data_IF_877132370799
#
_entry.id   IF_877132370799
#
_cell.length_a   1.000
_cell.length_b   1.000
_cell.length_c   1.000
_cell.angle_alpha   90.00
_cell.angle_beta   90.00
_cell.angle_gamma   90.00
#
_symmetry.space_group_name_H-M   'P 1'
#
loop_
_entity.id
_entity.type
_entity.pdbx_description
1 polymer ?
#
# COMPACT_ATOMS: atom_id res chain seq x y z
N UNK A 1 19.18 34.72 -11.71
CA UNK A 1 18.07 33.99 -11.98
C UNK A 1 18.06 34.83 -13.49
N UNK A 2 17.88 35.66 -12.96
CA UNK A 2 17.32 37.00 -15.09
C UNK A 2 18.13 36.65 -15.98
N UNK A 3 19.36 36.37 -15.58
CA UNK A 3 20.30 35.81 -17.05
C UNK A 3 19.79 34.72 -17.29
N UNK A 4 19.66 33.55 -16.25
CA UNK A 4 18.93 32.33 -17.77
C UNK A 4 17.74 32.19 -17.99
N UNK A 5 16.92 32.99 -17.55
CA UNK A 5 15.38 33.31 -17.85
C UNK A 5 15.62 33.99 -19.39
N UNK A 6 16.18 34.69 -19.55
CA UNK A 6 16.73 36.00 -21.02
C UNK A 6 17.70 34.77 -21.60
N UNK A 7 18.46 34.00 -21.35
CA UNK A 7 19.40 33.21 -22.75
C UNK A 7 18.06 31.44 -22.52
N UNK A 8 17.38 31.29 -22.13
CA UNK A 8 16.02 30.53 -22.31
C UNK A 8 15.47 30.90 -22.89
N UNK A 9 15.05 32.11 -23.43
CA UNK A 9 13.45 33.13 -24.08
C UNK A 9 14.39 32.81 -25.44
N UNK A 10 15.73 33.29 -25.70
CA UNK A 10 16.32 33.40 -27.23
C UNK A 10 16.95 31.83 -27.24
N UNK A 11 17.00 30.87 -26.60
CA UNK A 11 17.32 29.02 -27.39
C UNK A 11 15.69 28.83 -27.82
N UNK A 12 14.52 29.71 -28.18
CA UNK A 12 13.61 29.12 -28.13
C UNK A 12 12.65 28.38 -27.05
N UNK A 13 12.97 27.64 -25.98
CA UNK A 13 12.95 26.68 -25.41
C UNK A 13 13.25 25.15 -25.96
N UNK A 14 14.17 25.07 -26.83
CA UNK A 14 15.14 24.10 -27.24
C UNK A 14 15.94 23.10 -25.96
N UNK A 15 15.33 21.85 -26.15
CA UNK A 15 15.81 20.92 -25.41
C UNK A 15 17.17 20.50 -25.74
N UNK A 16 17.85 20.68 -24.80
CA UNK A 16 19.56 20.54 -25.06
C UNK A 16 19.88 19.19 -24.98
N UNK A 17 19.46 18.52 -24.04
CA UNK A 17 19.99 17.47 -23.24
C UNK A 17 18.96 17.04 -22.23
N UNK A 18 18.95 15.48 -22.35
CA UNK A 18 18.25 14.22 -21.13
C UNK A 18 19.31 13.97 -20.39
N UNK A 19 19.00 14.24 -19.04
CA UNK A 19 19.68 13.79 -17.81
C UNK A 19 18.36 12.93 -17.00
N UNK A 20 19.42 11.58 -16.37
CA UNK A 20 18.94 10.48 -15.92
C UNK A 20 18.91 10.96 -14.24
N UNK A 21 17.44 11.43 -13.39
CA UNK A 21 17.94 11.69 -12.43
C UNK A 21 17.29 10.81 -11.79
N UNK A 22 18.18 10.31 -10.43
CA UNK A 22 18.53 9.23 -9.33
C UNK A 22 17.11 9.17 -8.53
N UNK A 23 16.78 10.66 -7.90
CA UNK A 23 15.72 10.74 -7.18
C UNK A 23 15.24 12.17 -7.42
N UNK A 24 13.63 12.41 -6.79
CA UNK A 24 13.08 13.38 -7.20
C UNK A 24 12.21 14.04 -5.83
N UNK A 25 12.12 15.22 -5.05
CA UNK A 25 11.14 14.82 -4.06
C UNK A 25 9.64 15.46 -4.72
N UNK A 26 8.79 13.97 -4.46
CA UNK A 26 7.59 14.15 -4.83
C UNK A 26 6.56 14.70 -3.94
N UNK A 27 5.18 15.75 -4.29
CA UNK A 27 4.42 16.21 -2.99
C UNK A 27 4.09 15.21 -2.58
N UNK A 28 3.55 15.11 -1.15
CA UNK A 28 3.38 14.03 0.24
C UNK A 28 2.55 13.92 -0.04
N UNK A 29 1.64 12.86 -0.41
CA UNK A 29 0.09 12.69 -0.71
C UNK A 29 -0.24 11.64 0.37
N UNK A 30 -0.16 10.89 1.50
CA UNK A 30 0.29 9.91 2.07
C UNK A 30 -0.82 8.57 2.14
N UNK A 31 -2.14 8.98 2.18
CA UNK A 31 -3.00 7.69 1.40
C UNK A 31 -2.89 6.99 0.73
N UNK A 32 -1.95 7.56 -0.69
CA UNK A 32 -1.95 7.51 -1.90
C UNK A 32 -0.58 7.30 -2.05
N UNK A 33 0.56 7.87 -1.54
CA UNK A 33 1.90 7.83 -1.60
C UNK A 33 2.39 6.66 -0.32
N UNK A 34 1.59 6.41 0.52
CA UNK A 34 2.17 5.50 1.13
C UNK A 34 1.91 3.81 0.92
N UNK A 35 1.20 3.76 -0.57
CA UNK A 35 1.00 2.28 -1.18
C UNK A 35 2.25 2.70 -2.09
N UNK A 36 3.51 1.52 -1.83
CA UNK A 36 4.52 1.61 -2.28
C UNK A 36 4.42 1.25 -3.88
N UNK A 37 3.55 0.55 -4.13
CA UNK A 37 3.25 0.59 -5.47
C UNK A 37 2.76 1.36 -6.52
N UNK A 38 1.66 1.93 -5.61
CA UNK A 38 1.43 3.53 -6.05
C UNK A 38 2.36 4.14 -6.80
N UNK A 39 3.11 4.82 -5.72
CA UNK A 39 4.58 5.37 -5.89
C UNK A 39 5.06 5.01 -6.62
N UNK A 40 5.32 3.76 -6.64
CA UNK A 40 6.54 3.15 -7.99
C UNK A 40 5.81 3.36 -9.89
N UNK A 41 4.14 3.05 -9.84
CA UNK A 41 3.67 3.25 -10.67
C UNK A 41 3.62 4.27 -11.34
N UNK A 42 3.13 5.35 -10.24
CA UNK A 42 3.33 6.97 -10.40
C UNK A 42 4.43 7.38 -11.13
N UNK A 43 5.87 6.89 -10.35
CA UNK A 43 7.33 7.53 -10.71
C UNK A 43 7.14 7.11 -12.28
N UNK A 44 6.97 5.73 -13.07
CA UNK A 44 6.80 5.12 -13.56
C UNK A 44 6.27 5.81 -15.32
N UNK A 45 5.30 6.69 -15.02
CA UNK A 45 3.89 7.23 -15.82
C UNK A 45 3.16 5.85 -16.01
N UNK A 46 3.01 4.79 -15.60
CA UNK A 46 2.23 3.65 -15.31
C UNK A 46 1.16 3.49 -14.68
N UNK A 47 0.58 4.51 -14.50
CA UNK A 47 -0.68 4.96 -13.76
C UNK A 47 -1.53 4.19 -14.15
N UNK A 48 -1.61 3.56 -15.15
CA UNK A 48 -2.90 2.86 -15.96
C UNK A 48 -2.91 1.15 -16.00
N UNK A 49 -1.21 1.14 -15.02
CA UNK A 49 -1.22 -0.52 -14.55
C UNK A 49 -1.88 -0.84 -13.25
N UNK A 50 -1.90 0.50 -12.50
CA UNK A 50 -1.97 0.53 -10.94
C UNK A 50 -3.89 -0.26 -11.02
N UNK A 51 -3.02 -1.74 -10.36
CA UNK A 51 -4.52 -2.51 -10.22
C UNK A 51 -4.99 -2.63 -9.01
N UNK A 52 -6.41 -2.51 -8.56
CA UNK A 52 -7.11 -2.60 -7.04
C UNK A 52 -6.40 -3.66 -6.37
N UNK A 53 -6.39 -4.11 -5.01
CA UNK A 53 -5.57 -4.70 -4.67
C UNK A 53 -6.62 -5.89 -4.93
N UNK A 54 -5.87 -6.98 -5.39
CA UNK A 54 -6.80 -8.21 -5.99
C UNK A 54 -6.88 -9.30 -5.11
N UNK A 55 -5.75 -9.34 -3.65
CA UNK A 55 -5.66 -10.35 -2.94
C UNK A 55 -5.91 -10.01 -1.15
N UNK A 56 -6.52 -9.79 -0.53
CA UNK A 56 -6.75 -9.66 0.72
C UNK A 56 -7.22 -10.25 1.90
N UNK A 57 -7.14 -10.25 2.89
CA UNK A 57 -7.77 -10.82 4.06
C UNK A 57 -8.41 -9.51 4.65
N UNK A 58 -9.82 -9.67 5.30
CA UNK A 58 -10.74 -9.07 5.89
C UNK A 58 -10.91 -10.28 7.10
N UNK A 59 -11.35 -9.40 8.14
CA UNK A 59 -11.90 -9.92 9.94
C UNK A 59 -12.75 -8.78 10.43
N UNK A 60 -13.81 -9.11 10.84
CA UNK A 60 -14.38 -8.82 12.04
C UNK A 60 -14.72 -9.47 13.20
N UNK A 61 -14.73 -8.66 14.41
CA UNK A 61 -15.12 -9.58 15.77
C UNK A 61 -16.43 -8.62 15.60
N UNK A 62 -17.12 -10.03 16.40
CA UNK A 62 -18.16 -9.72 16.94
C UNK A 62 -17.93 -9.57 18.53
N UNK A 63 -18.65 -8.80 19.47
CA UNK A 63 -18.34 -8.06 20.78
C UNK A 63 -19.47 -8.42 21.74
N UNK A 64 -19.27 -8.86 22.85
CA UNK A 64 -20.22 -8.89 23.83
C UNK A 64 -19.73 -7.62 24.77
N UNK A 65 -20.67 -7.15 25.84
CA UNK A 65 -20.16 -6.11 26.03
C UNK A 65 -20.59 -6.59 27.73
N UNK A 66 -19.58 -6.99 28.94
CA UNK A 66 -19.49 -7.50 29.97
C UNK A 66 -19.26 -6.03 30.96
N UNK A 67 -20.26 -6.21 32.05
CA UNK A 67 -20.45 -5.33 33.24
C UNK A 67 -19.42 -6.32 34.17
N UNK A 68 -18.74 -5.54 34.72
CA UNK A 68 -17.63 -6.12 35.59
C UNK A 68 -18.10 -5.60 36.93
N UNK A 69 -18.01 -6.15 37.92
CA UNK A 69 -18.46 -5.08 39.22
C UNK A 69 -17.49 -4.29 39.78
N UNK A 70 -17.19 -3.30 39.82
CA UNK A 70 -16.28 -2.72 40.64
C UNK A 70 -15.29 -1.50 39.40
N UNK A 71 -16.18 -1.46 38.06
CA UNK A 71 -15.50 -0.83 36.66
C UNK A 71 -16.49 -0.05 36.46
N UNK A 72 -16.14 1.40 36.40
CA UNK A 72 -17.48 2.15 35.39
C UNK A 72 -17.79 2.19 34.00
N UNK A 73 -16.99 1.47 33.38
CA UNK A 73 -16.72 1.06 32.23
C UNK A 73 -17.15 -0.31 31.23
N UNK A 74 -17.86 -0.69 30.79
CA UNK A 74 -18.16 -2.12 30.21
C UNK A 74 -16.89 -2.50 29.68
N UNK A 75 -16.49 -3.87 29.88
CA UNK A 75 -15.26 -4.49 29.06
C UNK A 75 -15.99 -5.04 27.36
N UNK A 76 -15.43 -4.90 26.27
CA UNK A 76 -15.58 -5.31 25.48
C UNK A 76 -14.98 -6.63 25.37
N UNK A 77 -15.50 -7.99 24.89
CA UNK A 77 -14.99 -9.06 24.81
C UNK A 77 -15.31 -9.62 23.80
N UNK A 78 -14.41 -10.54 23.04
CA UNK A 78 -14.73 -11.31 21.46
C UNK A 78 -15.54 -11.78 21.88
N UNK A 79 -16.50 -12.45 21.21
CA UNK A 79 -17.40 -13.49 21.08
C UNK A 79 -17.58 -14.82 19.91
N UNK A 80 -17.03 -13.90 18.69
CA UNK A 80 -17.12 -14.67 17.18
C UNK A 80 -15.82 -13.99 16.87
N UNK A 81 -14.76 -14.57 15.61
CA UNK A 81 -14.06 -13.73 14.68
C UNK A 81 -14.59 -14.73 13.48
N UNK A 82 -14.92 -13.65 12.43
CA UNK A 82 -15.00 -14.19 11.27
C UNK A 82 -14.23 -13.12 10.29
N UNK A 83 -13.40 -14.28 9.43
CA UNK A 83 -12.15 -13.39 8.06
C UNK A 83 -12.50 -14.64 6.84
N UNK A 84 -12.70 -13.37 6.21
CA UNK A 84 -12.62 -13.86 4.67
C UNK A 84 -11.18 -13.38 4.02
N UNK A 85 -10.30 -14.47 3.56
CA UNK A 85 -9.19 -14.66 2.88
C UNK A 85 -9.44 -14.69 1.80
N UNK A 86 -8.71 -13.73 0.53
CA UNK A 86 -8.93 -14.12 -0.67
C UNK A 86 -7.42 -14.34 -1.04
N UNK A 87 -6.96 -15.44 -1.90
CA UNK A 87 -5.71 -15.56 -2.31
C UNK A 87 -5.79 -15.52 -4.02
N UNK A 88 -4.48 -15.55 -4.37
CA UNK A 88 -4.69 -16.33 -6.19
C UNK A 88 -5.07 -17.12 -6.23
N UNK A 89 -5.31 -18.29 -5.78
CA UNK A 89 -5.91 -19.43 -6.02
C UNK A 89 -7.52 -19.80 -5.26
N UNK A 90 -7.24 -19.07 -4.11
CA UNK A 90 -8.99 -19.75 -3.75
C UNK A 90 -9.28 -18.25 -2.75
N UNK A 91 -10.60 -18.40 -2.30
CA UNK A 91 -11.23 -17.77 -1.32
C UNK A 91 -11.30 -19.00 -0.29
N UNK A 92 -10.99 -18.82 0.90
CA UNK A 92 -11.17 -19.24 2.80
C UNK A 92 -11.72 -18.45 3.59
N UNK A 93 -13.12 -19.03 3.91
CA UNK A 93 -13.40 -18.29 5.28
C UNK A 93 -13.15 -18.96 6.14
N UNK A 94 -12.41 -18.38 7.36
CA UNK A 94 -12.67 -18.80 8.74
C UNK A 94 -13.91 -18.63 9.53
N UNK A 95 -13.51 -19.14 10.68
CA UNK A 95 -14.46 -18.64 11.61
C UNK A 95 -14.59 -19.59 13.26
N UNK A 96 -14.10 -18.56 14.07
CA UNK A 96 -13.91 -19.10 15.90
C UNK A 96 -14.67 -18.33 16.07
N UNK A 97 -15.16 -19.23 17.51
CA UNK A 97 -16.07 -18.38 19.03
C UNK A 97 -15.46 -19.00 19.80
N UNK A 98 -15.81 -18.55 21.13
CA UNK A 98 -15.20 -18.51 22.11
C UNK A 98 -15.84 -20.14 22.95
N UNK A 99 -16.91 -20.67 22.05
CA UNK A 99 -16.73 -21.87 22.31
C UNK A 99 -15.69 -23.05 22.48
N UNK A 100 -14.80 -22.74 21.66
CA UNK A 100 -12.98 -22.85 21.33
C UNK A 100 -12.23 -22.61 22.35
N UNK A 101 -11.42 -23.00 22.86
CA UNK A 101 -10.15 -22.85 23.41
C UNK A 101 -9.39 -21.54 22.45
N UNK A 102 -8.38 -20.74 23.08
CA UNK A 102 -7.88 -19.72 22.59
C UNK A 102 -8.06 -19.72 20.69
N UNK A 103 -9.36 -19.40 21.21
CA UNK A 103 -9.83 -19.40 19.59
C UNK A 103 -10.01 -17.60 18.62
N UNK A 104 -9.19 -16.35 19.30
CA UNK A 104 -8.67 -15.54 19.59
C UNK A 104 -7.17 -15.71 18.57
N UNK A 105 -6.37 -16.50 19.11
CA UNK A 105 -4.93 -16.78 19.19
C UNK A 105 -4.92 -17.55 18.14
N UNK A 106 -5.33 -18.67 17.98
CA UNK A 106 -5.90 -19.71 16.80
C UNK A 106 -6.37 -18.64 15.72
N UNK A 107 -6.87 -17.72 15.39
CA UNK A 107 -7.38 -17.00 14.17
C UNK A 107 -6.19 -16.48 14.35
N UNK A 108 -5.88 -15.49 14.90
CA UNK A 108 -4.52 -14.50 14.42
C UNK A 108 -3.40 -15.73 14.23
N UNK A 109 -2.95 -16.91 14.37
CA UNK A 109 -1.66 -17.41 13.74
C UNK A 109 -2.50 -17.65 12.37
N UNK A 110 -4.02 -18.02 12.03
CA UNK A 110 -3.98 -18.17 11.01
C UNK A 110 -4.00 -17.07 9.93
N UNK A 111 -4.55 -16.17 10.21
CA UNK A 111 -4.26 -14.49 9.28
C UNK A 111 -3.28 -14.83 9.72
N UNK A 112 -1.67 -14.51 10.21
CA UNK A 112 -0.55 -14.43 10.29
C UNK A 112 0.10 -15.55 8.83
N UNK A 113 -0.15 -16.48 8.86
CA UNK A 113 0.50 -17.57 7.74
C UNK A 113 -0.40 -17.27 6.46
N UNK A 114 -1.68 -16.83 6.46
CA UNK A 114 -2.43 -16.04 5.27
C UNK A 114 -1.87 -15.05 4.09
N UNK A 115 -1.84 -14.27 5.74
CA UNK A 115 -1.08 -12.56 5.15
C UNK A 115 0.06 -12.91 4.17
N UNK A 116 1.12 -13.72 4.76
CA UNK A 116 2.97 -13.82 4.07
C UNK A 116 2.18 -14.53 2.97
N UNK A 117 1.04 -15.05 2.65
CA UNK A 117 0.85 -16.22 1.38
C UNK A 117 -0.12 -14.72 0.27
N UNK A 118 -0.36 -13.78 0.82
CA UNK A 118 -1.17 -12.39 0.22
C UNK A 118 -0.42 -11.40 0.33
N UNK A 119 0.71 -11.67 0.90
CA UNK A 119 1.93 -10.62 0.39
C UNK A 119 2.83 -10.98 -0.85
N UNK A 120 3.06 -12.21 -0.92
CA UNK A 120 3.47 -13.14 -1.92
C UNK A 120 2.72 -12.77 -3.34
N UNK A 121 1.72 -13.30 -3.28
CA UNK A 121 0.43 -13.40 -4.34
C UNK A 121 0.48 -11.70 -4.62
N UNK A 122 0.62 -10.35 -4.11
CA UNK A 122 0.20 -9.08 -4.26
C UNK A 122 1.62 -8.50 -4.97
N UNK A 123 2.92 -9.37 -4.81
CA UNK A 123 4.49 -8.82 -5.16
C UNK A 123 4.47 -8.79 -6.81
N UNK A 124 4.78 -7.82 -7.04
CA UNK A 124 5.15 -7.68 -8.51
C UNK A 124 6.05 -8.40 -8.83
N UNK A 125 6.44 -8.69 -10.39
CA UNK A 125 7.08 -9.58 -10.92
C UNK A 125 8.50 -8.91 -11.03
N UNK A 126 8.19 -7.49 -10.82
CA UNK A 126 10.24 -7.00 -11.73
C UNK A 126 10.46 -5.85 -10.17
N UNK A 127 11.52 -5.76 -10.24
CA UNK A 127 12.17 -5.05 -9.19
C UNK A 127 12.33 -3.55 -10.02
N UNK A 128 11.53 -2.75 -9.19
CA UNK A 128 11.86 -1.43 -9.62
C UNK A 128 12.69 -0.39 -10.03
N UNK A 129 13.04 -0.19 -11.14
CA UNK A 129 14.20 0.32 -11.70
C UNK A 129 14.33 1.85 -11.82
N UNK A 130 14.04 3.06 -10.53
CA UNK A 130 13.79 4.58 -10.35
C UNK A 130 14.69 5.34 -11.52
N UNK A 131 14.31 5.13 -12.97
CA UNK A 131 15.20 5.98 -13.95
C UNK A 131 14.37 6.89 -14.66
N UNK A 132 14.27 8.20 -14.51
CA UNK A 132 13.51 9.10 -15.40
C UNK A 132 14.45 9.65 -16.25
N UNK A 133 14.52 10.25 -17.63
CA UNK A 133 15.38 11.13 -18.21
C UNK A 133 14.54 12.42 -18.49
N UNK A 134 15.11 13.26 -18.02
CA UNK A 134 14.25 14.76 -18.13
C UNK A 134 14.96 15.50 -18.84
N UNK A 135 13.88 16.47 -19.66
CA UNK A 135 15.08 17.11 -20.31
C UNK A 135 15.42 18.49 -19.63
N UNK A 136 16.76 18.89 -19.90
CA UNK A 136 17.02 19.72 -19.63
C UNK A 136 17.18 20.96 -20.78
N UNK A 137 16.34 21.97 -20.44
CA UNK A 137 16.12 23.45 -21.49
C UNK A 137 17.64 24.10 -20.83
N UNK A 138 18.33 24.39 -21.68
CA UNK A 138 19.98 24.32 -21.42
C UNK A 138 20.68 25.17 -22.51
N UNK A 139 21.80 26.21 -22.52
CA UNK A 139 22.47 26.40 -23.25
C UNK A 139 23.95 25.55 -23.88
N UNK A 140 24.25 25.56 -25.57
CA UNK A 140 25.46 24.63 -25.82
C UNK A 140 26.41 24.87 -24.98
#
# INVERSE_FOLDING_TARGET
MDTHKIECKQNNIKIVKYVTLKKFPKPFVPHVTSNKTYRYLLSHNQKAEYKPTQYYLTFRFQTEIQKVPGRNHPIPTPAIVASTIKTKNYIKQIFYDQSQDNYVEKQFEQIFIEAKQIRNDNKYADEVPQYYDVPVIGFD
#
